data_IF_576441791689
#
_entry.id   IF_576441791689
#
_cell.length_a   1.000
_cell.length_b   1.000
_cell.length_c   1.000
_cell.angle_alpha   90.00
_cell.angle_beta   90.00
_cell.angle_gamma   90.00
#
_symmetry.space_group_name_H-M   'P 1'
#
loop_
_entity.id
_entity.type
_entity.pdbx_description
1 polymer ?
#
# COMPACT_ATOMS: atom_id res chain seq x y z
N UNK A 1 15.22 -21.45 -7.86
CA UNK A 1 14.23 -20.98 -6.94
C UNK A 1 13.75 -19.32 -6.70
N UNK A 2 12.77 -19.15 -7.11
CA UNK A 2 12.20 -17.46 -7.29
C UNK A 2 13.11 -17.07 -6.73
N UNK A 3 13.77 -15.40 -7.03
CA UNK A 3 13.71 -14.30 -5.72
C UNK A 3 12.72 -14.10 -4.96
N UNK A 4 12.94 -13.00 -4.43
CA UNK A 4 11.71 -12.68 -3.42
C UNK A 4 10.89 -11.58 -4.11
N UNK A 5 9.48 -11.60 -3.52
CA UNK A 5 8.38 -11.29 -3.43
C UNK A 5 7.84 -10.06 -3.40
N UNK A 6 6.94 -9.32 -3.67
CA UNK A 6 6.19 -8.17 -3.28
C UNK A 6 5.01 -7.64 -4.04
N UNK A 7 4.05 -7.21 -3.27
CA UNK A 7 2.96 -6.42 -3.85
C UNK A 7 3.02 -5.05 -3.98
N UNK A 8 3.09 -4.64 -4.91
CA UNK A 8 2.21 -2.93 -5.10
C UNK A 8 1.35 -2.22 -5.07
N UNK A 9 0.96 -1.41 -4.43
CA UNK A 9 -0.42 -0.27 -3.71
C UNK A 9 -0.08 0.45 -4.13
N UNK A 10 -1.06 1.49 -4.89
CA UNK A 10 -0.90 2.75 -5.34
C UNK A 10 -0.05 2.55 -6.70
N UNK A 11 0.24 1.68 -7.07
CA UNK A 11 1.16 1.32 -8.19
C UNK A 11 1.74 2.37 -9.88
N UNK A 12 0.76 3.03 -10.04
CA UNK A 12 0.83 3.58 -10.90
C UNK A 12 1.17 3.23 -12.50
N UNK A 13 2.06 3.61 -12.74
CA UNK A 13 2.58 2.93 -14.02
C UNK A 13 3.64 2.44 -13.78
N UNK A 14 3.81 1.41 -11.99
CA UNK A 14 4.85 0.44 -12.16
C UNK A 14 5.92 0.90 -11.44
N UNK A 15 6.77 2.19 -11.04
CA UNK A 15 7.66 2.85 -10.62
C UNK A 15 8.54 1.87 -9.47
N UNK A 16 7.87 1.28 -8.83
CA UNK A 16 8.58 0.78 -7.72
C UNK A 16 8.51 -1.00 -8.38
N UNK A 17 8.11 -1.69 -8.98
CA UNK A 17 8.03 -2.62 -10.12
C UNK A 17 9.92 -2.13 -10.92
N UNK A 18 9.87 -1.37 -11.63
CA UNK A 18 10.94 -0.63 -12.20
C UNK A 18 12.51 -0.31 -11.55
N UNK A 19 11.87 -0.35 -10.14
CA UNK A 19 13.27 0.43 -8.92
C UNK A 19 13.17 -1.42 -8.59
N UNK A 20 12.68 -1.77 -8.46
CA UNK A 20 13.49 -3.35 -7.65
C UNK A 20 13.41 -3.96 -8.98
N UNK A 21 13.48 -3.89 -9.92
CA UNK A 21 14.10 -4.83 -10.80
C UNK A 21 13.84 -6.35 -11.28
N UNK A 22 14.40 -6.77 -12.10
CA UNK A 22 13.98 -8.75 -12.41
C UNK A 22 14.49 -9.26 -11.58
N UNK A 23 15.16 -8.69 -10.09
CA UNK A 23 15.78 -9.42 -8.78
C UNK A 23 14.36 -9.86 -8.01
N UNK A 24 12.88 -9.39 -8.27
CA UNK A 24 12.08 -9.61 -7.43
C UNK A 24 10.66 -9.72 -8.88
N UNK A 25 10.01 -10.28 -7.67
CA UNK A 25 8.93 -10.81 -8.58
C UNK A 25 7.53 -10.63 -8.05
N UNK A 26 6.61 -9.68 -8.91
CA UNK A 26 5.35 -9.21 -8.82
C UNK A 26 4.53 -10.22 -8.28
N UNK A 27 3.55 -10.46 -7.23
CA UNK A 27 2.28 -11.22 -7.30
C UNK A 27 1.50 -10.75 -7.26
N UNK A 28 1.36 -9.42 -7.18
CA UNK A 28 0.37 -8.87 -7.11
C UNK A 28 0.53 -6.77 -7.26
N UNK A 29 -0.28 -6.33 -8.16
CA UNK A 29 -0.04 -4.53 -8.38
C UNK A 29 -1.92 -4.52 -8.34
N UNK A 30 -1.64 -2.95 -7.95
CA UNK A 30 -3.04 -2.38 -7.65
C UNK A 30 -3.47 -0.88 -8.20
N UNK A 31 -4.01 -0.55 -8.47
CA UNK A 31 -4.35 0.95 -8.60
C UNK A 31 -5.61 0.95 -8.87
N UNK A 32 -6.84 1.86 -8.18
CA UNK A 32 -7.76 2.42 -8.93
C UNK A 32 -7.75 3.30 -10.25
N UNK A 33 -7.12 4.28 -10.25
CA UNK A 33 -7.01 4.99 -11.91
C UNK A 33 -7.06 4.26 -13.12
N UNK A 34 -8.14 4.44 -14.25
CA UNK A 34 -7.98 3.85 -15.25
C UNK A 34 -6.65 4.07 -16.26
N UNK A 35 -6.19 5.54 -16.04
CA UNK A 35 -5.19 5.77 -16.79
C UNK A 35 -3.69 5.33 -16.36
N UNK A 36 -3.46 5.19 -14.80
CA UNK A 36 -2.52 4.47 -14.50
C UNK A 36 -2.15 3.18 -14.45
N UNK A 37 -3.75 1.99 -14.90
CA UNK A 37 -3.83 0.84 -15.20
C UNK A 37 -3.26 0.82 -16.82
N UNK A 38 -3.78 1.60 -17.47
CA UNK A 38 -3.37 1.58 -18.91
C UNK A 38 -1.85 1.85 -19.07
N UNK A 39 -1.27 2.63 -18.22
CA UNK A 39 0.32 2.72 -18.09
C UNK A 39 0.67 1.85 -17.70
N UNK A 40 0.55 1.21 -16.90
CA UNK A 40 1.00 -0.38 -15.92
C UNK A 40 1.05 -1.53 -17.19
N UNK A 41 -0.54 -1.63 -17.95
CA UNK A 41 -0.43 -2.67 -18.80
C UNK A 41 0.27 -2.78 -19.68
N UNK A 42 0.57 -1.45 -20.71
CA UNK A 42 1.60 -0.71 -21.35
C UNK A 42 3.10 -1.26 -20.97
N UNK A 43 3.46 -0.84 -19.52
CA UNK A 43 4.91 -1.49 -19.36
C UNK A 43 5.14 -2.43 -18.72
N UNK A 44 4.13 -3.26 -18.26
CA UNK A 44 4.41 -4.51 -17.54
C UNK A 44 3.41 -5.59 -18.00
N UNK A 45 2.33 -5.50 -18.76
CA UNK A 45 1.42 -6.73 -18.93
C UNK A 45 0.26 -6.31 -18.23
N UNK A 46 -1.01 -6.54 -17.54
CA UNK A 46 -2.21 -6.85 -17.10
C UNK A 46 -1.99 -7.73 -16.11
N UNK A 47 -1.24 -9.06 -16.39
CA UNK A 47 -1.35 -10.48 -15.48
C UNK A 47 -1.60 -10.37 -13.93
N UNK A 48 -0.71 -9.27 -13.30
CA UNK A 48 -0.45 -8.88 -11.82
C UNK A 48 -1.53 -7.69 -11.17
N UNK A 49 -1.91 -7.31 -12.50
CA UNK A 49 -2.44 -5.85 -11.92
C UNK A 49 -3.82 -6.15 -11.57
N UNK A 50 -4.48 -5.75 -10.44
CA UNK A 50 -5.98 -5.28 -10.46
C UNK A 50 -6.42 -3.81 -10.43
N UNK A 51 -7.15 -3.46 -11.34
CA UNK A 51 -7.92 -1.96 -11.26
C UNK A 51 -9.12 -2.32 -10.04
N UNK A 52 -8.67 -1.68 -9.02
CA UNK A 52 -10.19 -1.97 -8.03
C UNK A 52 -9.53 -0.40 -7.03
N UNK A 53 -10.48 -0.33 -6.08
CA UNK A 53 -10.19 0.58 -4.78
C UNK A 53 -9.69 -0.25 -3.93
N UNK A 54 -9.02 0.52 -2.97
CA UNK A 54 -7.78 -0.55 -1.92
C UNK A 54 -8.75 -0.90 -0.82
N UNK A 55 -9.99 0.13 -0.66
CA UNK A 55 -10.72 -0.11 0.14
C UNK A 55 -12.04 -1.21 0.04
N UNK A 56 -12.23 -1.85 -1.11
CA UNK A 56 -12.50 -3.15 -1.46
C UNK A 56 -11.99 -4.10 -1.70
N UNK A 57 -10.44 -4.27 -1.65
CA UNK A 57 -9.81 -5.74 -1.87
C UNK A 57 -9.65 -5.97 -0.33
N UNK A 58 -9.49 -7.42 -0.49
CA UNK A 58 -9.77 -8.37 0.45
C UNK A 58 -8.47 -9.29 0.91
N UNK A 59 -8.33 -9.58 1.89
CA UNK A 59 -6.82 -10.88 1.56
C UNK A 59 -6.93 -11.86 0.89
N UNK A 60 -8.09 -12.47 0.25
CA UNK A 60 -8.44 -13.51 -0.25
C UNK A 60 -8.02 -13.23 -1.87
N UNK A 61 -7.84 -11.37 -2.24
CA UNK A 61 -7.79 -11.28 -3.72
C UNK A 61 -6.37 -11.14 -3.92
N UNK A 62 -5.52 -11.22 -2.91
CA UNK A 62 -4.08 -11.17 -2.89
C UNK A 62 -3.05 -12.37 -2.91
N UNK A 63 -2.97 -12.74 -3.36
CA UNK A 63 -2.19 -14.51 -3.80
C UNK A 63 -0.64 -14.58 -3.24
N UNK A 64 -0.51 -15.65 -2.40
CA UNK A 64 0.82 -16.20 -1.95
C UNK A 64 1.37 -15.51 -0.61
N UNK A 65 2.33 -15.18 0.03
CA UNK A 65 2.67 -14.51 1.09
C UNK A 65 3.80 -13.65 0.16
N UNK A 66 3.59 -12.57 0.17
CA UNK A 66 4.36 -11.45 -0.36
C UNK A 66 5.62 -11.43 0.95
N UNK A 67 7.01 -10.88 0.74
CA UNK A 67 8.15 -10.62 1.13
C UNK A 67 8.38 -8.71 1.53
N UNK A 68 7.43 -8.19 0.58
CA UNK A 68 7.52 -7.07 0.79
C UNK A 68 6.32 -6.13 0.37
N UNK A 69 5.75 -5.67 1.14
CA UNK A 69 4.54 -4.78 0.30
C UNK A 69 4.87 -3.38 0.57
N UNK A 70 4.87 -2.89 -1.06
CA UNK A 70 5.31 -1.15 -1.13
C UNK A 70 4.15 -0.99 -1.95
N UNK A 71 3.97 0.79 -0.84
CA UNK A 71 2.78 1.59 -1.34
C UNK A 71 3.31 3.17 -0.98
N UNK A 72 3.19 3.08 -2.35
CA UNK A 72 3.20 5.14 -2.79
C UNK A 72 1.37 5.64 -2.60
N UNK A 73 0.80 5.55 -1.13
CA UNK A 73 -0.09 6.33 -0.85
C UNK A 73 -0.47 7.25 -1.15
N UNK A 74 -1.79 8.07 -1.35
CA UNK A 74 -1.48 9.66 -1.92
C UNK A 74 -1.70 11.01 -0.54
N UNK A 75 -0.96 11.86 -0.23
CA UNK A 75 -0.50 12.32 1.26
C UNK A 75 -1.85 12.69 1.45
N UNK A 76 -2.66 13.20 0.78
CA UNK A 76 -4.05 14.48 0.95
C UNK A 76 -4.90 13.09 2.02
N UNK A 77 -4.70 11.79 1.69
CA UNK A 77 -5.87 11.60 2.68
C UNK A 77 -4.70 11.00 4.37
N UNK A 78 -3.72 11.88 4.44
CA UNK A 78 -3.06 11.06 6.02
C UNK A 78 -4.29 12.35 7.32
N UNK A 79 -4.37 12.84 7.22
CA UNK A 79 -5.52 13.14 8.10
C UNK A 79 -5.86 12.54 9.09
N UNK A 80 -5.09 11.66 9.56
CA UNK A 80 -5.63 9.92 11.05
C UNK A 80 -5.48 11.17 11.78
N UNK A 81 -5.20 12.69 12.53
CA UNK A 81 -5.33 13.08 13.48
C UNK A 81 -6.99 14.48 13.35
N UNK A 82 -7.07 14.45 12.18
CA UNK A 82 -7.46 15.44 10.82
C UNK A 82 -8.82 15.96 11.71
N UNK A 83 -8.82 17.44 11.98
CA UNK A 83 -9.83 18.44 11.93
C UNK A 83 -10.84 17.54 11.89
N UNK A 84 -11.68 17.45 13.19
CA UNK A 84 -13.20 17.72 13.19
C UNK A 84 -13.75 16.21 12.18
N UNK A 85 -13.87 15.27 11.66
CA UNK A 85 -14.19 14.52 11.25
C UNK A 85 -14.01 13.15 11.71
N UNK A 86 -13.86 13.00 12.91
CA UNK A 86 -13.35 11.73 13.89
C UNK A 86 -13.07 10.21 12.93
N UNK A 87 -13.12 9.51 13.48
CA UNK A 87 -12.64 8.06 13.23
C UNK A 87 -13.13 7.56 11.87
N UNK A 88 -14.19 8.11 10.98
CA UNK A 88 -14.80 8.49 9.44
C UNK A 88 -14.51 8.89 8.34
N UNK A 89 -13.86 10.17 9.23
CA UNK A 89 -12.65 10.49 7.97
C UNK A 89 -11.23 10.33 7.89
N UNK A 90 -10.75 9.42 9.06
CA UNK A 90 -9.95 8.34 8.81
C UNK A 90 -10.08 6.93 8.31
N UNK A 91 -10.92 6.52 8.37
CA UNK A 91 -11.20 5.47 7.33
C UNK A 91 -11.65 5.38 5.91
N UNK A 92 -11.80 6.68 5.89
CA UNK A 92 -11.98 6.73 4.21
C UNK A 92 -10.44 6.88 3.30
N UNK A 93 -9.48 7.06 4.40
CA UNK A 93 -7.90 7.28 3.95
C UNK A 93 -7.55 5.89 3.09
N UNK A 94 -6.72 6.46 2.45
CA UNK A 94 -6.03 5.46 1.46
C UNK A 94 -4.82 4.11 2.25
N UNK A 95 -4.24 4.85 2.98
CA UNK A 95 -3.80 4.02 4.40
C UNK A 95 -4.47 3.35 5.14
N UNK A 96 -5.44 3.93 5.63
CA UNK A 96 -6.59 3.12 6.26
C UNK A 96 -6.82 1.77 5.44
N UNK A 97 -7.01 2.28 4.15
CA UNK A 97 -7.23 0.65 3.16
C UNK A 97 -6.34 -0.33 3.31
N UNK A 98 -5.14 0.18 3.46
CA UNK A 98 -3.97 -0.69 3.35
C UNK A 98 -3.82 -1.28 4.41
N UNK A 99 -3.78 -0.13 5.54
CA UNK A 99 -4.08 -1.23 7.43
C UNK A 99 -5.08 -2.02 7.07
N UNK A 100 -6.26 -1.83 7.09
CA UNK A 100 -7.45 -2.89 7.21
C UNK A 100 -6.60 -4.14 6.30
N UNK A 101 -6.49 -4.17 4.88
CA UNK A 101 -5.79 -5.09 3.85
C UNK A 101 -4.42 -6.30 4.84
N UNK A 102 -3.85 -4.99 4.91
CA UNK A 102 -2.21 -5.87 5.87
C UNK A 102 -2.61 -6.36 7.53
N UNK A 103 -4.10 -6.46 8.16
CA UNK A 103 -4.66 -6.73 8.96
C UNK A 103 -5.16 -8.09 8.77
N UNK A 104 -5.97 -7.85 7.65
CA UNK A 104 -6.52 -9.36 6.86
C UNK A 104 -5.60 -10.50 6.67
N UNK A 105 -4.07 -10.01 6.12
CA UNK A 105 -2.83 -11.30 5.35
C UNK A 105 -2.54 -11.30 7.11
N UNK A 106 -2.39 -10.56 8.39
CA UNK A 106 -1.76 -10.99 9.15
C UNK A 106 -3.04 -11.93 9.65
N UNK A 107 -4.18 -11.98 9.91
CA UNK A 107 -5.06 -12.74 9.96
C UNK A 107 -4.95 -14.26 9.43
N UNK A 108 -4.29 -14.31 8.51
CA UNK A 108 -3.98 -15.60 7.67
C UNK A 108 -2.63 -15.97 7.74
N UNK A 109 -1.61 -14.98 8.70
CA UNK A 109 -0.42 -15.95 8.45
C UNK A 109 0.52 -15.04 7.67
N UNK A 110 -0.03 -14.64 6.95
CA UNK A 110 0.28 -14.25 4.94
C UNK A 110 0.79 -12.49 4.84
N UNK A 111 1.24 -12.18 6.29
CA UNK A 111 1.03 -10.73 6.34
C UNK A 111 2.72 -10.59 5.80
N UNK A 112 2.98 -9.89 4.77
CA UNK A 112 4.76 -9.62 4.52
C UNK A 112 5.41 -9.03 5.38
N UNK A 113 6.86 -9.40 5.18
CA UNK A 113 7.96 -9.67 6.00
C UNK A 113 8.04 -7.86 6.53
N UNK A 114 8.01 -6.89 5.34
CA UNK A 114 7.98 -5.89 5.08
C UNK A 114 7.03 -4.66 4.75
N UNK A 115 7.41 -3.70 4.70
CA UNK A 115 6.51 -2.69 3.82
C UNK A 115 7.35 -1.57 3.91
N UNK A 116 7.44 -1.14 2.10
CA UNK A 116 7.84 -0.11 2.10
C UNK A 116 6.39 0.87 2.01
N UNK A 117 6.91 2.10 2.56
CA UNK A 117 5.55 3.24 2.63
C UNK A 117 6.29 4.40 2.01
N UNK A 118 5.96 4.83 0.67
CA UNK A 118 6.52 6.25 -0.12
C UNK A 118 5.41 6.99 0.05
N UNK A 119 6.08 8.33 0.95
CA UNK A 119 5.46 9.35 0.94
C UNK A 119 6.12 10.77 0.08
N UNK A 120 5.54 12.26 0.25
CA UNK A 120 6.20 13.23 0.17
C UNK A 120 7.08 13.94 1.87
N UNK A 121 7.91 14.04 1.88
CA UNK A 121 8.68 14.61 2.84
C UNK A 121 7.92 15.82 3.88
N UNK A 122 6.64 16.07 3.57
CA UNK A 122 5.54 16.72 4.14
C UNK A 122 5.00 16.06 5.14
N UNK A 123 5.06 15.44 5.19
CA UNK A 123 4.22 13.95 5.78
C UNK A 123 4.83 14.27 7.27
N UNK A 124 6.34 14.57 7.58
CA UNK A 124 6.69 14.23 8.53
C UNK A 124 6.67 15.97 9.53
N UNK A 125 6.20 16.58 8.78
CA UNK A 125 5.70 17.86 9.78
C UNK A 125 4.31 17.93 9.45
N UNK A 126 3.14 17.33 8.75
CA UNK A 126 2.25 17.28 8.52
C UNK A 126 1.77 17.50 10.14
N UNK A 127 0.48 18.42 10.75
CA UNK A 127 -0.04 18.99 11.91
C UNK A 127 0.55 18.38 13.06
N UNK A 128 2.28 19.04 13.15
CA UNK A 128 3.14 19.09 14.01
C UNK A 128 3.49 18.19 14.37
N UNK A 129 3.88 17.16 13.14
CA UNK A 129 4.56 15.62 13.62
C UNK A 129 3.40 14.59 14.03
N UNK A 130 1.94 15.24 14.32
CA UNK A 130 1.09 14.24 14.75
C UNK A 130 0.78 12.99 13.71
N UNK A 131 0.83 13.51 12.35
CA UNK A 131 0.39 12.73 11.47
C UNK A 131 1.70 11.27 11.47
N UNK A 132 2.59 11.69 10.98
CA UNK A 132 3.80 10.96 10.98
C UNK A 132 3.82 9.67 12.74
N UNK A 133 3.87 10.31 13.79
CA UNK A 133 3.64 9.51 14.59
C UNK A 133 2.35 8.56 14.94
N UNK A 134 1.11 9.00 14.05
CA UNK A 134 -0.18 8.00 13.99
C UNK A 134 -0.06 7.15 13.46
N UNK A 135 0.93 7.38 12.23
CA UNK A 135 1.26 6.55 10.75
C UNK A 135 1.93 5.34 11.38
N UNK A 136 3.17 5.80 12.18
CA UNK A 136 4.32 4.97 13.27
C UNK A 136 3.53 3.98 14.32
N UNK A 137 2.82 4.65 14.70
CA UNK A 137 1.34 4.01 15.87
C UNK A 137 0.28 2.94 14.71
N UNK A 138 0.43 3.15 13.80
CA UNK A 138 -0.75 2.54 13.75
C UNK A 138 0.45 0.94 12.87
N UNK A 139 1.51 1.12 12.26
CA UNK A 139 2.84 0.24 11.95
C UNK A 139 2.64 -0.63 12.72
N UNK A 140 3.52 -0.37 13.98
CA UNK A 140 3.45 -1.07 15.46
C UNK A 140 1.64 -1.99 15.94
N UNK A 141 0.95 -1.19 15.66
CA UNK A 141 -0.13 -2.20 15.67
C UNK A 141 -0.49 -3.07 14.90
N UNK A 142 -0.15 -2.98 13.71
CA UNK A 142 -0.08 -4.06 12.52
C UNK A 142 1.02 -5.23 12.64
N UNK A 143 1.96 -5.04 13.43
CA UNK A 143 3.14 -5.81 13.79
C UNK A 143 4.40 -5.52 13.73
N UNK A 144 5.08 -4.30 12.90
CA UNK A 144 6.11 -3.77 12.30
C UNK A 144 6.91 -2.91 13.04
N UNK A 145 8.02 -2.35 13.31
CA UNK A 145 9.06 -1.92 14.22
C UNK A 145 10.00 -0.99 13.39
#
# INVERSE_FOLDING_TARGET
MGGPTYYEFFAGGGMARAGLGAGWRCLFANDFDRSKARAYADNWGAADFRLEDIHRLTAADLPGRADLAWASFPCQDLSLAGAGRGLEGARSGAFFGLAVLIAGLRAEGRAPKMLALENVAGLLTSNGGADFTALCRALQTLGYR
#
